data_IF_388137408570
#
_entry.id   IF_388137408570
#
_cell.length_a   1.000
_cell.length_b   1.000
_cell.length_c   1.000
_cell.angle_alpha   90.00
_cell.angle_beta   90.00
_cell.angle_gamma   90.00
#
_symmetry.space_group_name_H-M   'P 1'
#
loop_
_entity.id
_entity.type
_entity.pdbx_description
1 polymer ?
#
# COMPACT_ATOMS: atom_id res chain seq x y z
N UNK A 1 -15.58 -10.39 -7.35
CA UNK A 1 -16.36 -9.23 -7.64
C UNK A 1 -16.42 -7.80 -7.03
N UNK A 2 -15.74 -7.40 -5.55
CA UNK A 2 -16.01 -6.08 -5.16
C UNK A 2 -15.34 -5.38 -6.06
N UNK A 3 -14.44 -5.58 -7.52
CA UNK A 3 -14.14 -4.13 -7.92
C UNK A 3 -15.11 -3.91 -8.76
N UNK A 4 -15.64 -4.70 -9.41
CA UNK A 4 -16.93 -4.35 -10.43
C UNK A 4 -17.92 -3.74 -9.64
N UNK A 5 -18.53 -3.97 -8.68
CA UNK A 5 -19.08 -3.24 -8.26
C UNK A 5 -18.99 -1.80 -7.60
N UNK A 6 -17.15 -1.44 -7.54
CA UNK A 6 -16.60 -0.25 -6.74
C UNK A 6 -17.05 0.51 -8.68
N UNK A 7 -16.30 -0.38 -9.65
CA UNK A 7 -16.29 0.57 -11.06
C UNK A 7 -17.99 0.84 -11.17
N UNK A 8 -18.85 0.14 -11.02
CA UNK A 8 -20.30 0.31 -11.18
C UNK A 8 -21.00 1.79 -10.14
N UNK A 9 -20.86 1.37 -9.24
CA UNK A 9 -20.74 2.48 -8.24
C UNK A 9 -19.88 3.66 -8.55
N UNK A 10 -19.06 3.91 -8.67
CA UNK A 10 -17.90 5.02 -9.32
C UNK A 10 -18.79 5.86 -10.36
N UNK A 11 -18.89 5.03 -11.33
CA UNK A 11 -20.07 5.41 -12.61
C UNK A 11 -21.27 6.09 -12.31
N UNK A 12 -22.29 5.82 -11.63
CA UNK A 12 -23.47 6.38 -10.65
C UNK A 12 -23.34 7.28 -10.46
N UNK A 13 -22.15 7.01 -9.38
CA UNK A 13 -21.67 8.38 -8.21
C UNK A 13 -21.46 9.64 -9.21
N UNK A 14 -20.45 9.61 -10.26
CA UNK A 14 -20.13 10.69 -11.18
C UNK A 14 -21.53 11.21 -12.38
N UNK A 15 -22.17 10.43 -12.72
CA UNK A 15 -23.29 10.72 -13.64
C UNK A 15 -24.26 10.97 -12.91
N UNK A 16 -24.68 11.06 -11.53
CA UNK A 16 -25.83 11.04 -10.76
C UNK A 16 -25.52 12.61 -10.48
N UNK A 17 -24.36 12.86 -9.81
CA UNK A 17 -23.50 13.98 -9.24
C UNK A 17 -22.81 15.21 -10.46
N UNK A 18 -23.25 15.80 -11.15
CA UNK A 18 -22.15 16.48 -12.19
C UNK A 18 -21.38 17.55 -11.26
N UNK A 19 -21.32 17.75 -9.87
CA UNK A 19 -20.57 18.27 -8.92
C UNK A 19 -19.15 17.27 -8.60
N UNK A 20 -19.38 16.19 -8.61
CA UNK A 20 -18.33 15.18 -8.42
C UNK A 20 -17.13 15.06 -9.62
N UNK A 21 -15.89 15.21 -9.20
CA UNK A 21 -15.01 14.85 -10.19
C UNK A 21 -14.88 13.50 -10.38
N UNK A 22 -15.11 13.29 -11.89
CA UNK A 22 -14.46 11.67 -12.76
C UNK A 22 -12.99 11.31 -11.50
N UNK A 23 -12.12 12.14 -11.20
CA UNK A 23 -10.84 11.64 -10.65
C UNK A 23 -11.20 11.23 -9.36
N UNK A 24 -12.24 11.90 -8.14
CA UNK A 24 -12.75 11.62 -7.23
C UNK A 24 -12.92 9.45 -7.01
N UNK A 25 -13.61 8.97 -7.35
CA UNK A 25 -13.56 7.89 -7.14
C UNK A 25 -11.91 6.77 -7.62
N UNK A 26 -11.56 7.55 -8.69
CA UNK A 26 -9.83 6.90 -9.08
C UNK A 26 -8.81 6.85 -7.97
N UNK A 27 -8.61 8.15 -7.82
CA UNK A 27 -7.96 8.65 -6.53
C UNK A 27 -8.28 7.93 -5.16
N UNK A 28 -9.88 7.92 -4.56
CA UNK A 28 -10.07 6.98 -3.43
C UNK A 28 -9.77 5.34 -3.55
N UNK A 29 -9.61 4.58 -5.10
CA UNK A 29 -9.00 3.16 -4.95
C UNK A 29 -7.80 3.14 -5.45
N UNK A 30 -6.81 4.05 -5.86
CA UNK A 30 -5.60 4.19 -6.11
C UNK A 30 -4.90 3.36 -5.84
N UNK A 31 -4.95 2.73 -4.55
CA UNK A 31 -3.98 2.05 -4.13
C UNK A 31 -3.92 0.40 -4.63
N UNK A 32 -5.03 -0.12 -4.52
CA UNK A 32 -4.95 -1.25 -5.15
C UNK A 32 -4.58 -1.43 -6.79
N UNK A 33 -5.42 0.22 -7.52
CA UNK A 33 -4.90 -0.26 -9.21
C UNK A 33 -3.80 0.60 -9.24
N UNK A 34 -2.91 0.94 -8.46
CA UNK A 34 -1.65 1.40 -8.70
C UNK A 34 -0.81 -0.21 -8.21
N UNK A 35 -0.93 -0.85 -7.17
CA UNK A 35 -0.31 -2.08 -7.10
C UNK A 35 -0.46 -2.81 -8.15
N UNK A 36 -1.80 -3.08 -8.83
CA UNK A 36 -1.75 -3.78 -9.96
C UNK A 36 -1.32 -3.46 -11.13
N UNK A 37 -1.19 -1.98 -11.75
CA UNK A 37 -0.51 -1.62 -12.60
C UNK A 37 1.26 -1.48 -12.93
N UNK A 38 1.44 -1.07 -11.07
CA UNK A 38 3.21 -1.24 -10.88
C UNK A 38 3.54 -2.57 -11.08
N UNK A 39 3.13 -3.42 -10.56
CA UNK A 39 3.23 -5.10 -11.00
C UNK A 39 3.14 -5.70 -12.08
N UNK A 40 2.09 -5.21 -12.92
CA UNK A 40 2.49 -5.71 -14.26
C UNK A 40 3.72 -5.23 -14.64
N UNK A 41 3.61 -3.45 -14.29
CA UNK A 41 4.68 -2.67 -15.26
C UNK A 41 6.06 -3.31 -14.90
N UNK A 42 6.48 -3.73 -13.46
CA UNK A 42 7.78 -4.47 -13.27
C UNK A 42 7.79 -6.02 -13.60
N UNK A 43 7.12 -7.00 -13.88
CA UNK A 43 7.05 -7.91 -14.30
C UNK A 43 7.34 -7.89 -16.19
N UNK A 44 6.87 -6.87 -16.93
CA UNK A 44 6.78 -6.59 -18.10
C UNK A 44 8.37 -6.13 -18.42
N UNK A 45 8.53 -5.04 -17.74
CA UNK A 45 9.25 -4.33 -18.14
C UNK A 45 10.58 -4.48 -17.07
N UNK A 46 10.51 -4.22 -16.37
CA UNK A 46 11.64 -4.54 -15.22
C UNK A 46 12.01 -5.75 -15.56
N UNK A 47 11.47 -7.01 -15.43
CA UNK A 47 11.93 -8.32 -14.72
C UNK A 47 11.79 -8.83 -16.47
N UNK A 48 11.18 -8.60 -18.00
CA UNK A 48 11.10 -9.23 -18.83
C UNK A 48 10.19 -10.90 -19.25
N UNK A 49 9.16 -11.38 -17.58
CA UNK A 49 8.58 -12.20 -17.84
C UNK A 49 7.01 -11.68 -17.65
N UNK A 50 5.90 -12.92 -18.36
CA UNK A 50 4.56 -12.72 -18.69
C UNK A 50 4.16 -11.97 -17.21
N UNK A 51 2.90 -11.42 -17.29
CA UNK A 51 1.77 -10.81 -16.64
C UNK A 51 1.32 -11.79 -15.50
N UNK A 52 1.19 -12.81 -15.83
CA UNK A 52 0.81 -14.31 -14.68
C UNK A 52 1.81 -14.55 -14.05
N UNK A 53 2.90 -14.12 -14.00
CA UNK A 53 4.06 -15.50 -13.08
C UNK A 53 3.82 -14.84 -11.87
N UNK A 54 3.73 -15.79 -10.50
CA UNK A 54 3.74 -15.49 -9.34
C UNK A 54 4.28 -14.17 -9.01
N UNK A 55 3.75 -13.45 -7.93
CA UNK A 55 4.89 -12.37 -7.36
C UNK A 55 4.51 -11.76 -6.35
N UNK A 56 5.91 -12.39 -5.42
CA UNK A 56 5.87 -11.78 -4.17
C UNK A 56 6.77 -10.72 -3.70
N UNK A 57 6.64 -9.64 -4.53
CA UNK A 57 7.17 -8.58 -4.50
C UNK A 57 6.53 -7.61 -4.65
N UNK A 58 4.90 -8.07 -4.76
CA UNK A 58 4.03 -6.33 -4.04
C UNK A 58 5.02 -6.09 -2.87
N UNK A 59 4.34 -4.33 -2.57
CA UNK A 59 4.46 -3.58 -1.42
C UNK A 59 3.94 -4.60 -0.38
N UNK A 60 2.66 -4.51 -0.60
CA UNK A 60 1.96 -5.40 0.68
C UNK A 60 3.13 -6.82 1.35
N UNK A 61 3.54 -7.25 0.24
CA UNK A 61 4.32 -8.43 0.92
C UNK A 61 5.48 -8.02 1.14
N UNK A 62 6.44 -7.19 0.48
CA UNK A 62 7.76 -6.31 0.86
C UNK A 62 7.53 -5.82 2.04
N UNK A 63 6.82 -5.24 2.37
CA UNK A 63 6.27 -4.64 4.15
C UNK A 63 6.44 -5.61 4.78
N UNK A 64 5.54 -6.86 4.47
CA UNK A 64 5.61 -8.15 5.35
C UNK A 64 6.90 -8.66 5.82
N UNK A 65 7.81 -8.65 4.12
CA UNK A 65 9.30 -9.14 4.47
C UNK A 65 10.24 -8.77 4.73
N UNK A 66 10.17 -7.30 4.95
CA UNK A 66 11.38 -6.40 5.09
C UNK A 66 11.11 -5.92 6.18
N UNK A 67 10.07 -5.15 7.03
CA UNK A 67 10.02 -4.33 7.55
C UNK A 67 9.39 -5.61 9.06
N UNK A 68 9.00 -6.54 9.13
CA UNK A 68 9.14 -7.75 9.82
C UNK A 68 10.58 -8.10 10.04
N UNK A 69 11.06 -8.52 9.73
CA UNK A 69 12.40 -9.19 9.31
C UNK A 69 12.83 -9.44 10.58
N UNK A 70 13.09 -8.71 11.64
CA UNK A 70 13.77 -8.33 12.96
C UNK A 70 12.35 -9.10 14.03
N UNK A 71 11.19 -9.80 12.94
CA UNK A 71 10.79 -10.37 14.01
C UNK A 71 10.37 -12.11 13.98
N UNK A 72 11.33 -12.20 12.96
CA UNK A 72 11.36 -13.19 11.99
C UNK A 72 12.15 -14.58 12.30
N UNK A 73 12.72 -14.64 13.82
CA UNK A 73 13.48 -15.95 14.29
C UNK A 73 12.64 -16.93 14.59
N UNK A 74 11.52 -16.56 15.29
CA UNK A 74 10.49 -17.56 15.49
C UNK A 74 9.49 -18.17 14.58
N UNK A 75 9.67 -19.26 14.69
CA UNK A 75 8.46 -20.22 13.51
C UNK A 75 7.04 -20.60 14.40
N UNK A 76 6.44 -19.86 15.73
CA UNK A 76 5.16 -19.78 16.16
C UNK A 76 4.12 -18.91 15.61
N UNK A 77 2.94 -19.76 15.21
CA UNK A 77 1.64 -19.45 14.69
C UNK A 77 1.11 -18.17 15.29
N UNK A 78 1.41 -17.98 16.74
CA UNK A 78 0.69 -16.46 17.54
C UNK A 78 1.47 -15.63 16.68
N UNK A 79 2.97 -15.46 16.43
CA UNK A 79 3.49 -14.55 15.66
C UNK A 79 3.47 -14.29 14.22
N UNK A 80 2.44 -15.43 13.85
CA UNK A 80 2.24 -15.32 12.18
C UNK A 80 0.99 -14.39 12.38
N UNK A 81 -0.10 -14.38 12.90
CA UNK A 81 -1.39 -13.69 13.61
C UNK A 81 -0.84 -12.65 13.35
N UNK A 82 -0.08 -12.12 14.65
CA UNK A 82 0.26 -10.48 14.60
C UNK A 82 1.12 -10.19 13.84
N UNK A 83 1.69 -10.49 12.77
CA UNK A 83 2.60 -9.86 11.95
C UNK A 83 1.55 -9.68 10.67
N UNK A 84 0.18 -10.28 10.11
CA UNK A 84 -0.58 -10.34 9.20
C UNK A 84 -1.09 -8.76 9.59
N UNK A 85 -2.00 -8.75 11.45
CA UNK A 85 -2.68 -7.28 11.77
C UNK A 85 -1.71 -6.39 11.82
N UNK A 86 -0.05 -6.49 11.83
CA UNK A 86 0.48 -5.21 11.65
C UNK A 86 1.28 -4.94 10.03
N UNK A 87 0.77 -5.36 9.05
CA UNK A 87 0.97 -5.25 8.12
C UNK A 87 -0.54 -4.31 7.26
N UNK A 88 -1.14 -4.55 7.69
CA UNK A 88 -2.66 -3.55 7.66
C UNK A 88 -2.57 -2.01 7.89
N UNK A 89 -1.62 -1.55 8.75
CA UNK A 89 -2.13 -0.04 9.13
C UNK A 89 -0.96 0.70 8.25
N UNK A 90 0.32 -0.05 7.97
CA UNK A 90 1.10 0.51 6.96
C UNK A 90 0.66 1.14 5.50
N UNK A 91 -0.10 0.26 5.04
CA UNK A 91 -1.42 0.30 3.76
C UNK A 91 -2.44 0.73 4.24
N UNK A 92 -3.29 0.75 5.38
CA UNK A 92 -4.32 2.18 5.73
C UNK A 92 -3.78 3.52 5.93
N UNK A 93 -2.52 3.67 6.46
CA UNK A 93 -1.86 5.18 6.37
C UNK A 93 -1.95 5.76 5.26
N UNK A 94 -1.31 4.35 3.93
CA UNK A 94 -1.37 4.84 2.43
C UNK A 94 -2.50 5.19 1.78
N UNK A 95 -3.39 4.11 2.18
CA UNK A 95 -4.61 4.48 1.83
C UNK A 95 -5.54 5.83 2.37
N UNK A 96 -5.05 6.08 3.25
CA UNK A 96 -5.94 7.53 3.66
C UNK A 96 -4.96 8.74 3.36
N UNK A 97 -4.08 8.52 2.74
CA UNK A 97 -3.40 9.51 2.22
C UNK A 97 -3.95 10.21 0.88
N UNK A 98 -4.87 9.08 0.11
CA UNK A 98 -5.34 8.72 -0.96
C UNK A 98 -7.14 9.13 -0.51
N UNK A 99 -7.62 8.78 0.38
CA UNK A 99 -8.98 8.97 0.78
C UNK A 99 -9.15 10.24 0.98
N UNK A 100 -8.67 10.66 2.17
CA UNK A 100 -8.69 11.94 3.18
C UNK A 100 -9.02 13.42 2.02
N UNK A 101 -7.54 13.52 1.22
CA UNK A 101 -7.94 14.03 0.07
C UNK A 101 -9.24 13.97 -0.91
N UNK A 102 -9.35 12.75 -1.02
CA UNK A 102 -10.00 12.87 -2.20
C UNK A 102 -11.66 13.15 -1.24
N UNK A 103 -12.02 13.12 -0.62
CA UNK A 103 -13.08 13.21 0.19
C UNK A 103 -13.38 14.45 0.60
N UNK A 104 -12.27 15.35 0.89
CA UNK A 104 -12.40 17.08 1.26
C UNK A 104 -12.38 17.59 -0.17
N UNK A 105 -11.98 16.97 -1.16
CA UNK A 105 -11.69 17.58 -2.34
C UNK A 105 -12.24 17.14 -4.00
N UNK A 106 -13.31 16.51 -3.30
CA UNK A 106 -14.21 15.85 -4.48
C UNK A 106 -14.93 16.17 -5.44
N UNK A 107 -14.63 17.89 -5.48
CA UNK A 107 -15.38 18.47 -6.70
C UNK A 107 -14.22 19.25 -7.56
N UNK A 108 -12.70 19.59 -7.02
CA UNK A 108 -11.25 20.10 -7.38
C UNK A 108 -10.54 18.88 -8.16
N UNK A 109 -11.20 18.71 -9.73
CA UNK A 109 -10.24 17.94 -10.32
C UNK A 109 -8.55 18.26 -10.16
N UNK A 110 -8.29 19.40 -10.06
CA UNK A 110 -6.73 19.79 -9.78
C UNK A 110 -6.28 19.34 -8.77
N UNK A 111 -6.91 19.53 -7.61
CA UNK A 111 -6.42 18.70 -6.35
C UNK A 111 -5.98 17.14 -6.27
N UNK A 112 -7.58 16.69 -6.83
CA UNK A 112 -6.89 15.08 -6.79
C UNK A 112 -6.05 14.43 -7.84
N UNK A 113 -5.87 15.52 -8.97
CA UNK A 113 -4.97 14.75 -9.99
C UNK A 113 -3.68 15.32 -9.29
N UNK A 114 -3.36 16.24 -8.29
CA UNK A 114 -1.99 16.60 -7.47
C UNK A 114 -1.98 15.49 -6.59
N UNK A 115 -2.86 15.12 -5.79
CA UNK A 115 -2.53 14.09 -4.87
C UNK A 115 -2.39 12.35 -5.37
N UNK A 116 -2.98 12.34 -6.59
CA UNK A 116 -2.52 11.25 -7.39
C UNK A 116 -1.18 11.46 -7.78
N UNK A 117 -0.60 12.16 -8.26
CA UNK A 117 0.95 12.38 -8.81
C UNK A 117 1.58 12.23 -7.07
N UNK A 118 1.42 12.60 -6.28
CA UNK A 118 2.06 12.39 -5.04
C UNK A 118 1.85 11.44 -4.56
N UNK A 119 0.80 10.28 -4.75
CA UNK A 119 0.56 8.68 -4.37
C UNK A 119 1.67 8.08 -5.14
N UNK A 120 1.69 8.44 -6.46
CA UNK A 120 2.12 7.75 -7.77
C UNK A 120 3.31 7.77 -7.13
N UNK A 121 4.32 8.94 -6.92
CA UNK A 121 5.44 9.44 -6.45
C UNK A 121 6.07 8.58 -4.86
N UNK A 122 4.99 8.61 -4.23
CA UNK A 122 4.93 7.95 -2.84
C UNK A 122 5.53 6.23 -2.67
N UNK A 123 4.50 6.03 -3.52
CA UNK A 123 4.69 4.39 -4.03
C UNK A 123 5.88 3.83 -4.49
N UNK A 124 6.05 4.38 -5.31
CA UNK A 124 7.94 4.34 -6.06
C UNK A 124 8.50 4.87 -5.18
N UNK A 125 8.57 5.94 -4.37
CA UNK A 125 9.36 6.08 -3.35
C UNK A 125 9.92 5.31 -2.30
N UNK A 126 8.81 4.90 -2.09
CA UNK A 126 8.65 3.31 -0.53
C UNK A 126 9.08 2.31 -1.18
N UNK A 127 8.53 1.67 -2.25
CA UNK A 127 8.70 0.51 -2.80
C UNK A 127 10.44 0.26 -2.98
N UNK A 128 10.80 1.91 -3.88
CA UNK A 128 12.41 1.46 -4.08
C UNK A 128 13.32 1.58 -2.75
N UNK A 129 13.20 2.53 -1.82
CA UNK A 129 13.37 2.44 -0.52
C UNK A 129 14.08 1.05 0.34
N UNK A 130 12.45 0.37 0.32
CA UNK A 130 12.41 -1.13 0.95
C UNK A 130 13.53 -2.33 0.09
N UNK A 131 12.92 -1.37 -1.41
CA UNK A 131 14.09 -2.85 -2.02
C UNK A 131 15.33 -2.83 -2.20
N UNK A 132 15.56 -1.48 -2.03
CA UNK A 132 17.48 -1.10 -1.96
C UNK A 132 18.51 -0.82 -0.41
N UNK A 133 17.14 -1.60 0.45
CA UNK A 133 17.84 -2.06 1.96
C UNK A 133 17.84 -0.94 2.79
N UNK A 134 17.72 0.74 1.93
CA UNK A 134 17.10 1.48 2.86
C UNK A 134 16.20 1.92 3.50
N UNK A 135 15.35 0.75 4.13
CA UNK A 135 14.21 0.96 4.67
C UNK A 135 14.16 1.91 5.92
N UNK A 136 13.41 3.29 5.76
CA UNK A 136 13.28 4.47 6.64
C UNK A 136 13.08 3.77 8.34
N UNK A 137 14.37 4.28 9.17
CA UNK A 137 14.36 3.80 10.79
C UNK A 137 12.74 4.23 11.70
N UNK A 138 12.09 5.10 10.98
CA UNK A 138 11.04 5.27 11.48
C UNK A 138 9.74 4.29 10.99
N UNK A 139 10.18 3.13 10.07
CA UNK A 139 8.96 1.95 9.76
C UNK A 139 9.50 0.57 10.61
N UNK A 140 10.92 1.02 11.11
CA UNK A 140 11.42 -0.25 12.15
C UNK A 140 11.12 -0.05 13.41
N UNK A 141 10.20 -0.81 14.31
CA UNK A 141 9.91 -0.87 15.54
C UNK A 141 11.20 -1.36 16.13
N UNK A 142 12.43 -1.11 16.96
CA UNK A 142 13.00 -1.83 17.75
C UNK A 142 12.48 -2.37 18.85
N UNK A 143 12.36 -3.61 19.47
CA UNK A 143 11.78 -4.12 20.43
C UNK A 143 13.18 -4.26 21.23
N UNK A 144 12.93 -3.52 22.35
CA UNK A 144 13.97 -3.64 24.11
C UNK A 144 13.44 -5.00 24.18
N UNK A 145 14.61 -5.77 24.23
CA UNK A 145 14.98 -7.06 24.99
C UNK A 145 14.76 -6.39 26.24
N UNK A 146 14.14 -6.91 26.96
CA UNK A 146 14.16 -7.05 28.67
C UNK A 146 14.87 -8.88 28.74
N UNK A 147 16.30 -8.03 29.26
CA UNK A 147 17.11 -9.74 29.48
C UNK A 147 16.72 -9.89 30.80
N UNK A 148 16.04 -10.89 31.47
CA UNK A 148 15.46 -11.52 32.58
C UNK A 148 17.20 -11.56 33.23
N UNK A 149 17.57 -11.01 34.46
CA UNK A 149 18.39 -11.87 35.33
C UNK A 149 17.95 -12.89 35.75
N UNK A 150 18.50 -13.88 36.08
CA UNK A 150 18.69 -14.81 36.54
C UNK A 150 18.96 -14.33 37.90
N UNK A 151 17.99 -14.55 38.92
CA UNK A 151 19.29 -14.35 40.55
C UNK A 151 18.92 -15.61 40.46
N UNK A 152 20.32 -16.45 41.24
CA UNK A 152 20.41 -17.10 42.05
C UNK A 152 20.19 -16.84 43.35
#
# INVERSE_FOLDING_TARGET
>A
MIGFVLAECSILLVLRNGSVSAWYPVLMVIYPIFETLFSIYRRRVLKGVPAGYPDGVHLHTLIYQRVMRWAVGSKDERHRLRRNSMTSPYLWLLSLLAVLPATLFWNSKIVLLVFVAIFIFLYVWLYWRIVRFQSPRWLIIKKHHHVKKHHE
#
